data_IF_065343767158
#
_entry.id   IF_065343767158
#
_cell.length_a   1.000
_cell.length_b   1.000
_cell.length_c   1.000
_cell.angle_alpha   90.00
_cell.angle_beta   90.00
_cell.angle_gamma   90.00
#
_symmetry.space_group_name_H-M   'P 1'
#
loop_
_entity.id
_entity.type
_entity.pdbx_description
1 polymer ?
#
# COMPACT_ATOMS: atom_id res chain seq x y z
N UNK A 1 2.30 19.76 7.87
CA UNK A 1 2.84 18.90 7.07
C UNK A 1 1.77 17.43 6.82
N UNK A 2 1.28 17.82 5.51
CA UNK A 2 0.66 16.45 5.49
C UNK A 2 1.53 15.18 4.69
N UNK A 3 1.32 13.61 5.31
CA UNK A 3 2.39 13.21 4.44
C UNK A 3 0.95 11.88 4.31
N UNK A 4 1.37 11.92 2.52
CA UNK A 4 0.62 10.85 1.70
C UNK A 4 1.61 9.69 1.90
N UNK A 5 0.93 8.42 1.68
CA UNK A 5 1.36 7.00 1.82
C UNK A 5 1.13 6.04 0.94
N UNK A 6 1.56 5.50 0.04
CA UNK A 6 1.13 4.08 -0.87
C UNK A 6 1.84 2.90 -0.09
N UNK A 7 1.33 1.89 0.65
CA UNK A 7 1.73 0.82 0.87
C UNK A 7 1.13 -0.39 0.19
N UNK A 8 1.85 -1.35 -0.72
CA UNK A 8 1.77 -2.30 -1.54
C UNK A 8 2.05 -3.71 -0.70
N UNK A 9 1.55 -5.11 -0.96
CA UNK A 9 1.84 -6.27 -0.30
C UNK A 9 1.39 -7.29 -0.95
N UNK A 10 2.11 -7.75 -1.55
CA UNK A 10 1.81 -8.64 -2.70
C UNK A 10 2.21 -10.02 -2.18
N UNK A 11 1.15 -11.33 -2.15
CA UNK A 11 1.67 -12.49 -1.29
C UNK A 11 1.35 -13.69 -2.96
N UNK A 12 0.33 -13.13 -3.60
CA UNK A 12 -0.48 -14.04 -4.41
C UNK A 12 0.32 -13.30 -5.93
N UNK A 13 1.56 -14.09 -6.18
CA UNK A 13 1.66 -13.28 -7.51
C UNK A 13 1.38 -14.61 -8.90
N UNK A 14 0.69 -13.72 -9.78
CA UNK A 14 0.57 -14.83 -11.23
C UNK A 14 1.98 -15.42 -11.76
N UNK A 15 1.60 -16.73 -12.16
CA UNK A 15 2.61 -17.27 -12.53
C UNK A 15 3.59 -18.36 -11.99
N UNK A 16 4.50 -19.20 -11.93
CA UNK A 16 5.77 -19.39 -11.12
C UNK A 16 6.29 -19.47 -10.24
N UNK A 17 5.34 -18.53 -9.39
CA UNK A 17 5.94 -18.06 -8.35
C UNK A 17 4.95 -18.20 -7.04
N UNK A 18 5.41 -18.93 -6.16
CA UNK A 18 4.55 -19.47 -4.75
C UNK A 18 4.20 -18.03 -4.06
N UNK A 19 3.12 -18.94 -3.15
CA UNK A 19 2.09 -17.71 -2.82
C UNK A 19 2.87 -17.89 -1.55
N UNK A 20 3.43 -15.89 -1.33
CA UNK A 20 4.22 -15.68 -0.15
C UNK A 20 3.44 -15.58 1.24
N UNK A 21 3.67 -15.55 2.02
CA UNK A 21 3.37 -15.78 3.76
C UNK A 21 3.49 -13.91 4.34
N UNK A 22 4.32 -13.51 3.76
CA UNK A 22 4.71 -11.81 4.70
C UNK A 22 4.23 -10.95 4.11
N UNK A 23 4.26 -10.92 2.83
CA UNK A 23 4.10 -9.60 2.11
C UNK A 23 2.63 -8.65 3.03
N UNK A 24 1.65 -9.76 2.29
CA UNK A 24 0.70 -9.00 3.26
C UNK A 24 0.93 -8.20 4.79
N UNK A 25 1.20 -9.32 5.90
CA UNK A 25 1.69 -8.89 7.36
C UNK A 25 2.89 -7.58 7.22
N UNK A 26 3.38 -7.21 6.64
CA UNK A 26 4.79 -6.39 6.44
C UNK A 26 4.06 -4.93 6.16
N UNK A 27 3.37 -5.04 5.29
CA UNK A 27 2.36 -4.01 4.60
C UNK A 27 0.78 -3.53 5.81
N UNK A 28 0.44 -4.63 6.06
CA UNK A 28 -0.65 -3.72 7.25
C UNK A 28 0.00 -3.43 8.40
N UNK A 29 1.27 -4.28 8.58
CA UNK A 29 2.43 -3.49 9.87
C UNK A 29 2.71 -2.12 9.46
N UNK A 30 3.11 -1.67 8.08
CA UNK A 30 3.88 -0.64 7.81
C UNK A 30 2.46 0.29 7.92
N UNK A 31 1.09 0.24 7.33
CA UNK A 31 -0.17 1.01 7.71
C UNK A 31 -0.78 1.18 8.86
N UNK A 32 -0.34 0.61 9.66
CA UNK A 32 -0.41 0.53 11.29
C UNK A 32 0.04 1.40 11.61
N UNK A 33 1.58 1.23 11.62
CA UNK A 33 2.45 2.30 12.25
C UNK A 33 3.07 3.54 11.51
N UNK A 34 1.69 3.95 10.49
CA UNK A 34 1.23 5.32 9.90
C UNK A 34 0.30 5.77 10.57
N UNK A 35 -0.28 4.95 10.87
CA UNK A 35 -1.80 5.61 11.40
C UNK A 35 -1.66 5.83 12.59
N UNK A 36 -1.02 4.61 13.79
CA UNK A 36 -0.58 5.00 14.73
C UNK A 36 -0.03 5.87 15.86
N UNK A 37 1.66 5.89 14.71
CA UNK A 37 2.66 6.82 15.36
C UNK A 37 2.46 7.67 14.81
N UNK A 38 2.32 7.67 13.11
CA UNK A 38 2.71 9.03 12.91
C UNK A 38 1.07 9.91 12.09
N UNK A 39 -0.35 9.10 12.77
CA UNK A 39 -1.61 9.56 13.23
C UNK A 39 -1.87 10.24 11.36
N UNK A 40 -1.49 9.25 10.29
CA UNK A 40 -1.59 9.78 9.05
C UNK A 40 -3.20 8.96 8.73
N UNK A 41 -4.06 10.52 8.44
CA UNK A 41 -5.07 10.03 8.05
C UNK A 41 -5.94 8.76 7.11
N UNK A 42 -6.76 7.98 7.02
CA UNK A 42 -7.18 7.18 6.50
C UNK A 42 -7.16 7.20 4.67
N UNK A 43 -7.98 8.76 5.10
CA UNK A 43 -7.55 9.34 3.52
C UNK A 43 -6.27 9.78 2.64
N UNK A 44 -5.25 9.55 3.21
CA UNK A 44 -3.90 9.97 3.14
C UNK A 44 -2.82 8.51 3.09
N UNK A 45 -3.86 7.21 3.42
CA UNK A 45 -3.09 5.86 3.58
C UNK A 45 -3.55 5.16 2.20
N UNK A 46 -3.09 4.67 1.34
CA UNK A 46 -3.84 3.94 0.34
C UNK A 46 -2.69 2.70 0.65
N UNK A 47 -3.75 1.58 0.93
CA UNK A 47 -3.00 0.01 1.12
C UNK A 47 -3.76 -0.95 0.04
N UNK A 48 -2.96 -1.70 -0.98
CA UNK A 48 -3.17 -2.67 -2.06
C UNK A 48 -2.59 -3.77 -1.42
N UNK A 49 -3.46 -4.44 -1.54
CA UNK A 49 -2.83 -6.09 -1.20
C UNK A 49 -3.43 -7.18 -2.34
N UNK A 50 -2.45 -7.42 -3.06
CA UNK A 50 -2.77 -8.61 -3.74
C UNK A 50 -3.34 -8.64 -4.99
N UNK A 51 -4.55 -8.98 -5.29
CA UNK A 51 -5.71 -8.75 -6.25
C UNK A 51 -5.77 -7.37 -6.63
N UNK A 52 -5.85 -6.83 -5.43
CA UNK A 52 -5.86 -5.12 -5.45
C UNK A 52 -4.67 -4.62 -5.98
N UNK A 53 -3.45 -4.77 -6.09
CA UNK A 53 -2.28 -4.45 -6.50
C UNK A 53 -1.46 -4.66 -7.76
N UNK A 54 -2.85 -4.17 -8.28
CA UNK A 54 -2.80 -4.26 -10.17
C UNK A 54 -1.82 -3.25 -10.55
N UNK A 55 -1.15 -3.40 -11.81
CA UNK A 55 -0.06 -2.70 -12.08
C UNK A 55 -1.15 -1.23 -12.32
N UNK A 56 -1.90 -1.23 -12.92
CA UNK A 56 -3.24 0.01 -13.12
C UNK A 56 -3.44 0.49 -11.62
N UNK A 57 -3.73 -0.14 -10.53
CA UNK A 57 -3.51 0.58 -9.27
C UNK A 57 -2.49 1.16 -8.26
N UNK A 58 -1.65 0.00 -8.82
CA UNK A 58 0.12 0.91 -8.16
C UNK A 58 0.13 2.06 -9.13
N UNK A 59 0.38 2.28 -10.18
CA UNK A 59 0.11 3.15 -10.76
C UNK A 59 -0.22 4.44 -10.64
N UNK A 60 -1.49 3.92 -10.90
CA UNK A 60 -2.83 5.51 -9.90
C UNK A 60 -2.94 5.49 -8.84
N UNK A 61 -2.03 4.92 -7.58
CA UNK A 61 -1.49 5.26 -6.28
C UNK A 61 -0.50 6.24 -6.50
N UNK A 62 0.46 6.09 -7.75
CA UNK A 62 1.54 7.09 -7.60
C UNK A 62 1.00 8.60 -8.23
N UNK A 63 0.19 8.41 -9.05
CA UNK A 63 0.00 9.63 -9.74
C UNK A 63 -1.23 10.37 -9.35
N UNK A 64 -2.29 9.37 -8.61
CA UNK A 64 -3.19 10.56 -8.37
C UNK A 64 -3.33 10.34 -6.45
N UNK A 65 -2.99 9.17 -6.19
CA UNK A 65 -2.75 9.43 -4.46
C UNK A 65 -1.87 9.89 -3.86
N UNK A 66 -0.17 9.88 -4.43
CA UNK A 66 0.71 10.74 -3.84
C UNK A 66 0.83 12.31 -4.50
N UNK A 67 0.32 12.37 -5.48
CA UNK A 67 0.36 13.63 -5.76
C UNK A 67 -0.71 14.76 -4.93
N UNK A 68 -0.94 14.23 -4.24
CA UNK A 68 -2.29 14.83 -3.22
C UNK A 68 -0.92 15.57 -1.81
N UNK A 69 -0.22 15.37 -2.58
CA UNK A 69 1.39 15.46 -1.05
C UNK A 69 1.31 17.10 -1.78
N UNK A 70 1.42 17.79 -0.91
CA UNK A 70 1.75 19.64 -1.17
C UNK A 70 3.16 20.07 -0.67
#
# INVERSE_FOLDING_TARGET
MAVYALVVGINQYLGNVPNLGGCHYDASRMANVLQQRFQVKSEQLKLLLSEAATKVAIIAGFQQHLAKAK
#
